data_IF_560202256775
#
_entry.id   IF_560202256775
#
_cell.length_a   1.000
_cell.length_b   1.000
_cell.length_c   1.000
_cell.angle_alpha   90.00
_cell.angle_beta   90.00
_cell.angle_gamma   90.00
#
_symmetry.space_group_name_H-M   'P 1'
#
loop_
_entity.id
_entity.type
_entity.pdbx_description
1 polymer ?
#
# COMPACT_ATOMS: atom_id res chain seq x y z
N UNK A 1 -6.40 13.91 -21.40
CA UNK A 1 -5.43 14.06 -22.26
C UNK A 1 -5.04 13.06 -22.28
N UNK A 2 -5.40 11.85 -23.47
CA UNK A 2 -5.09 10.61 -22.57
C UNK A 2 -3.90 10.28 -23.06
N UNK A 3 -4.00 9.17 -21.51
CA UNK A 3 -1.99 8.62 -21.94
C UNK A 3 -2.32 7.38 -22.92
N UNK A 4 -2.95 7.28 -23.77
CA UNK A 4 -3.26 5.81 -24.55
C UNK A 4 -2.48 6.06 -25.84
N UNK A 5 -1.77 7.29 -26.11
CA UNK A 5 -1.24 7.97 -27.35
C UNK A 5 0.28 7.56 -27.35
N UNK A 6 0.78 7.05 -26.27
CA UNK A 6 2.54 6.61 -26.04
C UNK A 6 3.03 5.56 -26.18
N UNK A 7 1.90 4.54 -26.61
CA UNK A 7 2.13 3.17 -26.72
C UNK A 7 2.50 2.65 -28.09
N UNK A 8 1.95 3.01 -29.07
CA UNK A 8 1.51 2.94 -30.27
C UNK A 8 2.94 3.18 -30.92
N UNK A 9 4.04 3.54 -30.41
CA UNK A 9 5.22 3.88 -31.01
C UNK A 9 6.90 3.45 -30.36
N UNK A 10 6.04 2.83 -29.36
CA UNK A 10 6.92 2.28 -28.48
C UNK A 10 7.31 0.69 -29.70
N UNK A 11 8.82 0.18 -29.54
CA UNK A 11 9.50 -1.08 -29.95
C UNK A 11 8.58 -1.83 -29.28
N UNK A 12 8.54 -3.23 -29.42
CA UNK A 12 8.70 -4.19 -28.59
C UNK A 12 9.78 -4.77 -27.62
N UNK A 13 10.84 -4.71 -28.09
CA UNK A 13 12.21 -4.74 -27.28
C UNK A 13 12.40 -3.67 -26.51
N UNK A 14 11.76 -2.11 -26.48
CA UNK A 14 12.20 -1.26 -25.30
C UNK A 14 10.87 -1.24 -24.31
N UNK A 15 9.89 -1.98 -24.61
CA UNK A 15 8.44 -2.46 -24.14
C UNK A 15 8.92 -3.62 -22.59
N UNK A 16 9.63 -4.43 -23.36
CA UNK A 16 9.93 -5.63 -22.45
C UNK A 16 11.14 -5.07 -21.20
N UNK A 17 12.28 -4.31 -21.83
CA UNK A 17 13.31 -3.20 -20.60
C UNK A 17 12.33 -2.21 -19.72
N UNK A 18 11.59 -1.49 -20.26
CA UNK A 18 10.81 -0.57 -19.52
C UNK A 18 9.65 -1.88 -18.46
N UNK A 19 9.34 -2.42 -18.92
CA UNK A 19 8.69 -3.68 -17.61
C UNK A 19 9.38 -4.49 -16.63
N UNK A 20 10.33 -4.53 -17.12
CA UNK A 20 12.00 -4.91 -16.00
C UNK A 20 12.03 -4.59 -15.51
N UNK A 21 12.26 -2.81 -15.33
CA UNK A 21 12.44 -1.61 -15.15
C UNK A 21 11.44 -0.74 -13.78
N UNK A 22 10.69 -0.88 -14.57
CA UNK A 22 9.35 -1.07 -14.05
C UNK A 22 9.19 -1.90 -12.37
N UNK A 23 8.92 -2.82 -12.54
CA UNK A 23 9.55 -4.23 -11.70
C UNK A 23 10.12 -3.69 -10.67
N UNK A 24 11.07 -3.21 -10.94
CA UNK A 24 12.41 -2.73 -9.91
C UNK A 24 12.00 -1.65 -9.18
N UNK A 25 10.81 -0.90 -9.56
CA UNK A 25 10.60 0.08 -8.61
C UNK A 25 9.43 -0.07 -6.92
N UNK A 26 9.68 -1.38 -6.91
CA UNK A 26 8.90 -1.98 -5.87
C UNK A 26 10.36 -2.49 -4.98
N UNK A 27 10.34 -2.08 -3.37
CA UNK A 27 11.75 -2.67 -2.61
C UNK A 27 11.07 -4.71 -2.97
N UNK A 28 12.21 -4.91 -3.43
CA UNK A 28 12.47 -6.60 -3.64
C UNK A 28 12.32 -7.31 -2.65
N UNK A 29 12.33 -6.97 -1.24
CA UNK A 29 11.78 -8.21 -0.42
C UNK A 29 10.46 -7.60 -0.01
N UNK A 30 9.93 -6.77 -0.69
CA UNK A 30 8.46 -6.77 -0.12
C UNK A 30 7.37 -6.72 -1.19
N UNK A 31 8.29 -6.82 -2.47
CA UNK A 31 7.16 -6.57 -3.65
C UNK A 31 5.88 -7.56 -3.74
N UNK A 32 6.14 -8.89 -3.36
CA UNK A 32 4.90 -9.67 -3.07
C UNK A 32 3.82 -9.08 -2.50
N UNK A 33 4.26 -8.77 -0.81
CA UNK A 33 3.07 -7.61 -0.10
C UNK A 33 2.66 -6.61 -0.89
N UNK A 34 2.74 -6.06 -2.05
CA UNK A 34 2.79 -4.83 -2.46
C UNK A 34 1.70 -5.16 -3.88
N UNK A 35 1.84 -6.38 -3.91
CA UNK A 35 1.00 -6.86 -5.39
C UNK A 35 -0.08 -7.27 -4.69
N UNK A 36 0.03 -8.02 -3.25
CA UNK A 36 -0.97 -8.84 -3.15
C UNK A 36 -1.85 -7.37 -2.50
N UNK A 37 -1.61 -6.53 -2.03
CA UNK A 37 -2.26 -5.59 -1.86
C UNK A 37 -2.89 -4.88 -2.84
N UNK A 38 -2.81 -4.87 -3.82
CA UNK A 38 -2.62 -3.93 -5.06
C UNK A 38 -4.04 -4.86 -5.96
N UNK A 39 -4.36 -6.01 -5.72
CA UNK A 39 -4.90 -7.23 -5.87
C UNK A 39 -5.72 -7.51 -5.68
N UNK A 40 -6.35 -6.95 -3.49
CA UNK A 40 -7.13 -6.83 -2.94
C UNK A 40 -8.51 -5.74 -3.26
N UNK A 41 -7.51 -4.61 -3.65
CA UNK A 41 -8.12 -3.56 -4.02
C UNK A 41 -8.44 -3.70 -6.22
N UNK A 42 -8.09 -4.43 -6.48
CA UNK A 42 -8.84 -4.91 -7.80
C UNK A 42 -9.93 -5.75 -8.11
N UNK A 43 -9.91 -6.46 -6.85
CA UNK A 43 -10.76 -7.63 -6.73
C UNK A 43 -11.97 -6.70 -5.96
N UNK A 44 -11.71 -5.64 -5.26
CA UNK A 44 -12.77 -5.20 -4.55
C UNK A 44 -13.30 -3.83 -5.86
N UNK A 45 -12.84 -3.60 -6.93
CA UNK A 45 -13.08 -2.86 -7.61
C UNK A 45 -14.09 -3.63 -8.80
N UNK A 46 -13.65 -4.93 -9.18
CA UNK A 46 -14.65 -5.51 -9.53
C UNK A 46 -15.70 -6.26 -9.10
N UNK A 47 -15.56 -6.47 -7.94
CA UNK A 47 -16.97 -6.73 -7.38
C UNK A 47 -17.66 -5.93 -7.26
N UNK A 48 -17.47 -4.31 -6.78
CA UNK A 48 -18.08 -3.15 -6.82
C UNK A 48 -18.44 -2.52 -8.10
N UNK A 49 -18.04 -3.19 -9.42
CA UNK A 49 -18.32 -2.78 -10.92
C UNK A 49 -17.94 -1.61 -11.01
N UNK A 50 -16.55 -1.12 -10.28
CA UNK A 50 -15.85 0.64 -10.52
C UNK A 50 -14.58 0.26 -11.71
N UNK A 51 -14.99 0.70 -12.44
CA UNK A 51 -13.19 0.71 -13.23
C UNK A 51 -12.55 2.00 -13.55
N UNK A 52 -12.95 2.79 -12.47
CA UNK A 52 -12.23 3.97 -12.78
C UNK A 52 -11.35 3.93 -11.55
N UNK A 53 -9.85 4.70 -10.88
CA UNK A 53 -9.07 4.89 -9.84
C UNK A 53 -8.73 6.44 -9.53
N UNK A 54 -10.83 7.22 -9.68
CA UNK A 54 -10.56 8.37 -9.44
C UNK A 54 -10.82 8.88 -7.79
N UNK A 55 -10.22 9.87 -7.68
CA UNK A 55 -10.20 10.26 -5.47
C UNK A 55 -11.45 9.29 -5.19
N UNK A 56 -12.64 9.73 -5.39
CA UNK A 56 -13.82 9.37 -4.76
C UNK A 56 -13.82 7.20 -4.97
N UNK A 57 -13.85 6.79 -5.70
CA UNK A 57 -13.31 5.49 -5.87
C UNK A 57 -12.42 4.76 -4.34
N UNK A 58 -10.94 5.91 -4.00
CA UNK A 58 -10.24 5.16 -3.13
C UNK A 58 -10.54 5.60 -1.93
N UNK A 59 -11.32 7.02 -1.92
CA UNK A 59 -12.14 7.32 -0.96
C UNK A 59 -13.11 6.39 -0.05
N UNK A 60 -14.16 6.11 -0.84
CA UNK A 60 -15.26 4.53 -0.35
C UNK A 60 -14.32 3.60 -0.35
N UNK A 61 -13.47 3.04 -0.73
CA UNK A 61 -12.18 1.75 -0.41
C UNK A 61 -11.81 2.09 0.88
N UNK A 62 -11.59 2.89 1.15
CA UNK A 62 -10.50 3.14 2.63
C UNK A 62 -12.03 3.94 3.44
N UNK A 63 -12.86 3.84 3.29
CA UNK A 63 -14.43 4.06 4.21
C UNK A 63 -14.75 2.83 4.94
N UNK A 64 -14.92 1.79 4.11
CA UNK A 64 -15.03 0.36 4.20
C UNK A 64 -14.44 -0.30 4.56
N UNK A 65 -12.77 -0.10 4.48
CA UNK A 65 -11.73 -1.35 4.98
C UNK A 65 -11.05 -0.73 6.95
N UNK A 66 -12.07 0.35 7.53
CA UNK A 66 -11.63 0.11 9.03
C UNK A 66 -11.99 -0.83 9.79
N UNK A 67 -13.21 -1.21 9.46
CA UNK A 67 -13.61 -2.24 10.28
C UNK A 67 -12.91 -3.84 10.73
N UNK A 68 -11.83 -3.41 9.70
CA UNK A 68 -11.12 -4.88 9.65
C UNK A 68 -9.83 -4.68 10.39
N UNK A 69 -9.21 -3.42 10.23
CA UNK A 69 -7.98 -2.92 9.73
C UNK A 69 -7.83 -1.88 11.22
N UNK A 70 -6.17 -1.45 11.76
CA UNK A 70 -6.07 -0.78 12.68
C UNK A 70 -5.32 0.80 11.37
N UNK A 71 -5.70 1.92 12.11
CA UNK A 71 -5.23 2.97 11.01
C UNK A 71 -3.72 2.82 10.61
N UNK A 72 -2.97 2.83 11.33
CA UNK A 72 -1.14 2.39 10.74
C UNK A 72 -1.19 1.47 9.98
N UNK A 73 -1.90 0.20 9.80
CA UNK A 73 -2.19 -0.62 8.36
C UNK A 73 -2.69 -0.10 7.24
N UNK A 74 -4.07 1.28 7.45
CA UNK A 74 -4.51 1.82 6.16
C UNK A 74 -3.61 2.95 5.64
N UNK A 75 -2.76 3.40 6.44
CA UNK A 75 -1.54 4.58 5.94
C UNK A 75 -0.62 3.52 5.12
N UNK A 76 -0.30 2.19 5.87
CA UNK A 76 0.67 1.40 4.82
C UNK A 76 0.08 0.76 3.59
N UNK A 77 -1.76 0.41 3.71
CA UNK A 77 -1.79 0.00 2.41
C UNK A 77 -2.42 1.33 1.71
N UNK A 78 -2.20 2.34 1.75
CA UNK A 78 -2.46 3.49 1.21
C UNK A 78 -1.05 3.79 0.16
N UNK A 79 0.11 3.89 0.95
CA UNK A 79 1.30 3.69 0.53
C UNK A 79 1.84 2.94 -0.53
N UNK A 80 1.46 1.68 -0.36
CA UNK A 80 1.53 0.50 -0.75
C UNK A 80 0.46 0.43 -2.55
N UNK A 81 -0.68 1.12 -2.28
CA UNK A 81 -1.47 1.67 -3.14
C UNK A 81 -0.76 2.49 -4.17
N UNK A 82 -0.90 3.28 -3.80
CA UNK A 82 -0.14 4.33 -4.30
C UNK A 82 1.00 4.37 -5.10
N UNK A 83 2.37 3.36 -4.62
CA UNK A 83 3.16 2.67 -5.79
C UNK A 83 2.75 2.04 -6.98
N UNK A 84 2.05 1.28 -6.66
CA UNK A 84 1.50 -0.20 -7.62
C UNK A 84 0.31 0.73 -8.71
N UNK A 85 -0.18 1.37 -8.17
CA UNK A 85 -1.20 1.77 -9.07
C UNK A 85 -0.43 2.88 -10.20
N UNK A 86 0.25 3.82 -9.66
CA UNK A 86 1.10 4.27 -10.61
C UNK A 86 2.25 2.90 -11.34
N UNK A 87 2.86 2.22 -10.93
CA UNK A 87 3.06 1.45 -11.37
C UNK A 87 2.65 0.50 -12.57
N UNK A 88 1.33 0.03 -12.34
CA UNK A 88 0.58 -0.79 -13.18
C UNK A 88 -0.13 -0.23 -14.05
N UNK A 89 -0.91 1.20 -13.53
CA UNK A 89 -1.72 1.80 -14.50
C UNK A 89 -1.26 3.17 -14.90
N UNK A 90 -0.14 3.60 -14.27
CA UNK A 90 0.27 4.71 -14.75
C UNK A 90 -0.46 6.39 -14.08
N UNK A 91 -1.43 5.87 -12.80
CA UNK A 91 -1.97 6.88 -12.30
C UNK A 91 -1.43 7.41 -11.04
N UNK A 92 -1.12 8.71 -10.60
CA UNK A 92 -0.41 9.37 -9.78
C UNK A 92 -1.97 9.84 -8.86
N UNK A 93 -2.08 8.95 -7.41
CA UNK A 93 -3.29 8.95 -6.79
C UNK A 93 -2.50 9.88 -5.28
N UNK A 94 -1.13 10.54 -5.85
CA UNK A 94 -0.60 11.29 -4.45
C UNK A 94 -1.67 12.63 -4.55
N UNK A 95 -2.34 12.62 -5.04
CA UNK A 95 -2.93 14.65 -5.07
C UNK A 95 -4.26 14.26 -4.93
N UNK A 96 -4.78 13.27 -4.07
CA UNK A 96 -6.06 12.92 -3.99
C UNK A 96 -5.91 13.53 -2.07
N UNK A 97 -6.75 14.50 -2.27
CA UNK A 97 -6.81 15.12 -1.23
C UNK A 97 -8.05 14.39 0.33
N UNK A 98 -9.03 14.17 -0.34
CA UNK A 98 -10.09 13.50 0.14
C UNK A 98 -9.52 12.33 1.10
N UNK A 99 -9.30 11.18 0.19
CA UNK A 99 -8.71 9.56 0.98
C UNK A 99 -7.56 10.04 2.13
N UNK A 100 -6.86 10.82 1.79
CA UNK A 100 -5.73 11.53 2.94
C UNK A 100 -5.92 12.48 4.01
N UNK A 101 -7.00 13.06 3.94
CA UNK A 101 -7.53 13.90 4.79
C UNK A 101 -8.42 12.41 5.66
N UNK A 102 -9.29 11.30 4.80
CA UNK A 102 -9.85 10.74 5.43
C UNK A 102 -8.74 9.54 6.78
N UNK A 103 -7.88 9.39 6.34
CA UNK A 103 -6.90 8.46 6.73
C UNK A 103 -6.00 9.42 8.02
N UNK A 104 -5.87 10.68 7.73
CA UNK A 104 -5.63 11.73 8.63
C UNK A 104 -6.64 11.25 10.13
N UNK A 105 -7.91 11.73 9.83
CA UNK A 105 -8.79 12.00 10.94
C UNK A 105 -8.80 10.54 11.44
N UNK A 106 -8.52 9.12 10.84
CA UNK A 106 -8.78 7.97 11.37
C UNK A 106 -7.48 7.72 12.27
N UNK A 107 -6.19 8.40 11.58
CA UNK A 107 -4.72 8.04 12.62
C UNK A 107 -5.20 8.93 14.43
N UNK A 108 -6.08 10.51 14.03
CA UNK A 108 -6.15 10.89 15.25
C UNK A 108 -6.97 10.14 16.80
N UNK A 109 -7.95 9.10 15.99
CA UNK A 109 -8.77 9.09 17.18
C UNK A 109 -8.09 7.31 17.90
N UNK A 110 -6.62 7.37 17.18
CA UNK A 110 -6.07 6.09 17.88
C UNK A 110 -5.34 6.21 18.29
N UNK A 111 -4.72 5.96 19.74
CA UNK A 111 -3.66 5.79 20.34
C UNK A 111 -2.45 4.98 19.53
N UNK A 112 -1.36 5.72 19.76
CA UNK A 112 -0.18 4.43 19.12
C UNK A 112 0.11 3.87 20.47
N UNK A 113 -0.22 2.46 19.94
CA UNK A 113 0.19 1.61 20.87
C UNK A 113 2.19 1.62 20.61
N UNK A 114 3.11 1.46 21.32
CA UNK A 114 4.23 1.58 21.65
C UNK A 114 4.86 0.45 21.82
N UNK A 115 5.79 0.16 21.70
CA UNK A 115 6.64 -1.43 21.85
C UNK A 115 7.41 -1.13 23.33
N UNK A 116 7.46 -2.30 24.13
CA UNK A 116 7.91 -2.35 25.46
C UNK A 116 9.34 -1.86 25.22
N UNK A 117 9.90 -0.96 26.62
CA UNK A 117 11.34 -0.86 25.98
C UNK A 117 11.96 -2.23 26.34
N UNK A 118 13.00 -2.64 25.81
CA UNK A 118 13.73 -3.70 26.79
C UNK A 118 14.51 -3.30 27.84
N UNK A 119 14.33 -3.89 29.12
CA UNK A 119 14.86 -3.45 30.49
C UNK A 119 16.00 -4.60 30.59
N UNK A 120 16.79 -3.35 31.63
CA UNK A 120 17.95 -4.71 32.32
C UNK A 120 17.09 -5.71 32.72
N UNK A 121 15.98 -5.56 33.69
CA UNK A 121 15.28 -6.57 34.26
C UNK A 121 14.87 -7.44 33.50
N UNK A 122 14.55 -7.46 31.92
CA UNK A 122 14.14 -8.43 30.99
C UNK A 122 15.00 -9.16 31.05
N UNK A 123 16.13 -8.19 30.32
CA UNK A 123 17.06 -9.28 30.00
C UNK A 123 17.71 -9.86 30.77
N UNK A 124 17.73 -9.69 32.59
CA UNK A 124 18.49 -10.69 33.07
C UNK A 124 17.12 -11.82 33.50
N UNK A 125 16.39 -11.18 33.60
CA UNK A 125 15.41 -12.81 33.62
C UNK A 125 15.29 -13.49 32.30
N UNK A 126 15.74 -12.86 31.05
CA UNK A 126 15.63 -13.77 30.31
C UNK A 126 16.79 -15.00 30.37
N UNK A 127 18.22 -14.30 31.11
CA UNK A 127 19.00 -14.95 30.67
C UNK A 127 19.59 -15.66 31.86
N UNK A 128 18.24 -15.89 32.93
CA UNK A 128 18.11 -16.78 34.07
C UNK A 128 16.93 -17.98 33.88
N UNK A 129 16.09 -17.11 33.41
CA UNK A 129 15.03 -18.31 32.73
C UNK A 129 14.60 -18.67 32.01
N UNK A 130 15.56 -18.53 30.49
CA UNK A 130 15.16 -18.81 29.38
C UNK A 130 15.44 -20.38 29.36
N UNK A 131 15.26 -21.37 28.40
CA UNK A 131 15.50 -22.60 28.30
C UNK A 131 16.45 -22.76 27.59
N UNK A 132 17.80 -23.53 27.67
CA UNK A 132 19.09 -23.77 27.19
C UNK A 132 18.44 -25.01 25.54
N UNK A 133 17.25 -25.14 25.05
CA UNK A 133 17.09 -25.45 24.32
C UNK A 133 17.97 -24.71 22.72
#
# INVERSE_FOLDING_TARGET
MSSDSEIHCTPSEITVKVKSASANLLPEKSRERYEVIYRKFMDWRLKNKVQSFSENILMAYFDELPNKMKPSSLWAIYSMLRSTIVIHNNINIADYSKPQALLKRKSDVFPSKKSKLLSANDIKTFLQNAPDE
#
